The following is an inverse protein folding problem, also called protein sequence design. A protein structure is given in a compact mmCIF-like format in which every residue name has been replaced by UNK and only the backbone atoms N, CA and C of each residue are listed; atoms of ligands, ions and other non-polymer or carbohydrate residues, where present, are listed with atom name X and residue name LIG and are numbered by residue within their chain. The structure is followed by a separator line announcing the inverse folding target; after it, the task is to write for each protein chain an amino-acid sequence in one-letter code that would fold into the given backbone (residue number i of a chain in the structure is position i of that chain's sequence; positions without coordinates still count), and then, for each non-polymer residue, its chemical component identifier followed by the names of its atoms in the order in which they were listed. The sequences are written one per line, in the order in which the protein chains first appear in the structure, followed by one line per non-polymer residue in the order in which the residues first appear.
data_IF_975850036720
#
_entry.id   IF_975850036720
#
_cell.length_a   1.000
_cell.length_b   1.000
_cell.length_c   1.000
_cell.angle_alpha   90.00
_cell.angle_beta   90.00
_cell.angle_gamma   90.00
#
_symmetry.space_group_name_H-M   'P 1'
#
loop_
_entity.id
_entity.type
_entity.pdbx_description
1 polymer ?
#
# COMPACT_ATOMS: atom_id res chain seq x y z
N UNK A 1 15.60 -24.01 38.69
CA UNK A 1 14.40 -24.67 37.22
C UNK A 1 12.60 -24.49 37.68
N UNK A 2 12.50 -23.66 38.85
CA UNK A 2 10.88 -23.46 39.17
C UNK A 2 10.57 -22.41 39.17
N UNK A 3 11.81 -21.15 39.08
CA UNK A 3 11.44 -19.65 39.27
C UNK A 3 10.75 -19.21 38.03
N UNK A 4 10.43 -20.31 36.61
CA UNK A 4 10.37 -19.45 35.53
C UNK A 4 8.54 -19.22 35.24
N UNK A 5 7.71 -20.05 36.28
CA UNK A 5 6.77 -20.12 36.08
C UNK A 5 4.97 -19.12 36.38
N UNK A 6 5.86 -18.02 36.96
CA UNK A 6 4.96 -17.40 37.10
C UNK A 6 5.16 -15.80 36.63
N UNK A 7 4.94 -15.64 35.06
CA UNK A 7 5.60 -14.59 34.12
C UNK A 7 4.07 -14.88 33.03
N UNK A 8 3.03 -14.32 33.54
CA UNK A 8 1.83 -14.51 32.84
C UNK A 8 1.86 -14.33 30.95
N UNK A 9 1.33 -15.17 30.33
CA UNK A 9 1.25 -15.33 28.56
C UNK A 9 1.53 -13.93 28.47
N UNK A 10 2.81 -13.95 27.32
CA UNK A 10 3.14 -12.89 26.70
C UNK A 10 2.22 -12.15 25.65
N UNK A 11 0.98 -11.16 26.28
CA UNK A 11 0.29 -10.50 25.02
C UNK A 11 0.88 -10.15 24.13
N UNK A 12 0.37 -10.70 22.82
CA UNK A 12 0.61 -10.45 21.47
C UNK A 12 0.16 -9.11 21.44
N UNK A 13 1.40 -8.50 21.38
CA UNK A 13 2.16 -6.49 20.53
C UNK A 13 2.30 -7.10 19.78
N UNK A 14 0.99 -6.58 18.87
CA UNK A 14 1.33 -6.25 17.26
C UNK A 14 1.55 -5.16 17.29
N UNK A 15 2.54 -4.38 16.82
CA UNK A 15 3.09 -2.63 16.48
C UNK A 15 2.47 -2.44 14.81
N UNK A 16 1.45 -1.23 14.90
CA UNK A 16 1.12 -1.03 13.84
C UNK A 16 0.17 -1.56 13.04
N UNK A 17 -1.16 -2.03 13.22
CA UNK A 17 -2.44 -2.53 13.15
C UNK A 17 -3.77 -2.15 12.11
N UNK A 18 -3.96 -2.16 11.41
CA UNK A 18 -5.47 -1.45 10.66
C UNK A 18 -6.53 -2.58 11.53
N UNK A 19 -8.13 -1.82 11.48
CA UNK A 19 -9.34 -2.03 12.39
C UNK A 19 -9.99 -3.14 10.64
N UNK A 20 -10.34 -4.24 10.86
CA UNK A 20 -11.61 -4.88 10.45
C UNK A 20 -12.04 -3.59 9.35
N UNK A 21 -12.54 -4.38 8.25
CA UNK A 21 -12.76 -4.09 7.05
C UNK A 21 -12.10 -2.69 6.12
N UNK A 22 -10.93 -2.55 6.67
CA UNK A 22 -10.21 -1.59 5.85
C UNK A 22 -9.48 -2.51 4.30
N UNK A 23 -9.40 -2.41 3.67
CA UNK A 23 -9.03 -2.70 2.12
C UNK A 23 -7.60 -2.21 1.86
N UNK A 24 -6.91 -3.84 1.38
CA UNK A 24 -6.05 -3.97 1.12
C UNK A 24 -5.69 -4.20 -0.44
N UNK A 25 -5.03 -3.40 -0.84
CA UNK A 25 -4.66 -3.71 -2.52
C UNK A 25 -3.94 -4.98 -2.93
N UNK A 26 -4.75 -6.26 -3.55
CA UNK A 26 -3.99 -7.53 -3.80
C UNK A 26 -3.47 -7.60 -5.18
N UNK A 27 -1.94 -8.27 -5.57
CA UNK A 27 -1.64 -8.14 -6.86
C UNK A 27 -2.39 -8.21 -8.23
N UNK A 28 -3.75 -8.76 -8.28
CA UNK A 28 -4.94 -8.74 -8.72
C UNK A 28 -5.60 -7.39 -8.98
N UNK A 29 -5.14 -6.49 -8.25
CA UNK A 29 -5.61 -5.03 -8.46
C UNK A 29 -7.29 -5.26 -7.84
N UNK A 30 -7.42 -5.79 -7.15
CA UNK A 30 -8.79 -5.86 -5.69
C UNK A 30 -8.27 -5.35 -4.63
N UNK A 31 -9.17 -4.46 -4.09
CA UNK A 31 -8.92 -4.46 -2.72
C UNK A 31 -10.32 -4.77 -2.02
N UNK A 32 -9.39 -5.55 -1.37
CA UNK A 32 -10.06 -6.98 -0.60
C UNK A 32 -10.35 -6.53 1.07
N UNK A 33 -10.95 -6.45 1.74
CA UNK A 33 -10.99 -6.34 3.47
C UNK A 33 -9.71 -7.32 4.08
N UNK A 34 -8.74 -6.36 5.22
CA UNK A 34 -7.61 -7.00 5.71
C UNK A 34 -7.74 -8.29 6.28
N UNK A 35 -9.25 -8.64 6.94
CA UNK A 35 -9.71 -9.59 7.71
C UNK A 35 -10.11 -10.96 6.59
N UNK A 36 -10.10 -11.39 5.85
CA UNK A 36 -10.07 -11.83 4.34
C UNK A 36 -8.76 -12.62 3.82
N UNK A 37 -7.66 -11.64 4.15
CA UNK A 37 -6.55 -11.92 3.47
C UNK A 37 -6.05 -13.34 4.32
N UNK A 38 -5.27 -14.30 3.63
CA UNK A 38 -5.17 -15.50 4.62
C UNK A 38 -3.57 -15.63 3.84
N UNK A 39 -2.17 -16.33 4.69
CA UNK A 39 -0.93 -16.70 4.12
C UNK A 39 -1.04 -17.22 2.92
N UNK A 40 -0.22 -16.84 1.79
CA UNK A 40 0.09 -16.87 0.53
C UNK A 40 -0.27 -15.79 -0.40
N UNK A 41 -1.62 -14.91 0.18
CA UNK A 41 -1.91 -13.88 -0.74
C UNK A 41 -0.82 -13.17 -1.33
N UNK A 42 -1.27 -12.79 -2.93
CA UNK A 42 -0.21 -12.14 -3.17
C UNK A 42 -0.96 -10.59 -3.51
N UNK A 43 -0.26 -9.49 -2.69
CA UNK A 43 -0.20 -7.93 -2.65
C UNK A 43 0.29 -7.34 -3.98
N UNK A 44 -0.18 -6.12 -3.91
CA UNK A 44 0.46 -4.78 -4.65
C UNK A 44 1.39 -4.01 -3.11
N UNK A 45 2.45 -3.97 -3.32
CA UNK A 45 3.37 -3.50 -2.51
C UNK A 45 4.60 -2.49 -2.73
N UNK A 46 5.73 -1.66 -1.98
CA UNK A 46 6.74 -1.08 -2.65
C UNK A 46 7.82 -1.65 -1.89
N UNK A 47 8.93 -0.84 -2.23
CA UNK A 47 10.52 -0.84 -1.65
C UNK A 47 10.28 0.09 -0.30
N UNK A 48 10.06 -0.85 1.13
CA UNK A 48 10.44 -0.58 2.38
C UNK A 48 11.20 1.18 2.25
N UNK A 49 12.30 0.47 1.83
CA UNK A 49 13.72 1.56 2.01
C UNK A 49 13.88 1.99 0.54
N UNK A 50 14.20 3.03 0.65
CA UNK A 50 14.59 3.97 -0.18
C UNK A 50 16.46 3.97 -0.28
N UNK A 51 17.23 3.22 -1.67
CA UNK A 51 18.07 2.76 -2.17
C UNK A 51 18.62 4.58 -1.60
N UNK A 52 19.81 5.52 -1.32
CA UNK A 52 20.41 6.24 -1.79
C UNK A 52 20.91 7.20 -3.21
N UNK A 53 19.74 7.84 -3.13
CA UNK A 53 19.79 8.58 -5.00
C UNK A 53 18.78 7.73 -6.07
N UNK A 54 18.17 7.13 -5.37
CA UNK A 54 16.88 6.35 -6.46
C UNK A 54 15.67 6.34 -5.16
N UNK A 55 14.27 6.48 -6.23
CA UNK A 55 13.03 6.41 -5.87
C UNK A 55 12.74 4.57 -5.67
N UNK A 56 11.66 4.43 -4.60
CA UNK A 56 11.57 3.39 -4.18
C UNK A 56 10.53 3.13 -5.36
N UNK A 57 10.38 1.11 -6.04
CA UNK A 57 9.91 0.81 -6.87
C UNK A 57 8.68 0.01 -6.29
N UNK A 58 7.54 -0.22 -7.36
CA UNK A 58 6.37 -1.21 -6.87
C UNK A 58 7.06 -3.06 -6.61
N UNK A 59 6.59 -3.36 -5.97
CA UNK A 59 7.03 -4.76 -6.11
C UNK A 59 5.90 -5.69 -5.60
N UNK A 60 5.75 -7.06 -5.72
CA UNK A 60 5.12 -7.56 -5.58
C UNK A 60 5.50 -8.11 -3.59
N UNK A 61 4.28 -8.87 -3.02
CA UNK A 61 3.95 -9.01 -1.98
C UNK A 61 3.54 -10.31 -1.52
N UNK A 62 3.92 -11.03 -0.80
CA UNK A 62 3.28 -12.02 0.10
C UNK A 62 2.60 -11.99 1.34
N UNK A 63 1.99 -12.53 1.87
CA UNK A 63 0.94 -12.23 3.50
C UNK A 63 1.93 -13.81 4.02
N UNK A 64 3.11 -13.36 4.86
CA UNK A 64 3.22 -14.10 5.74
C UNK A 64 2.35 -14.57 6.95
N UNK A 65 2.11 -13.69 7.53
CA UNK A 65 0.80 -13.64 8.64
C UNK A 65 -0.23 -12.69 9.07
N UNK A 66 -1.66 -13.21 9.54
CA UNK A 66 -2.71 -12.22 9.68
C UNK A 66 -3.48 -12.87 10.97
N UNK A 67 -3.11 -12.33 11.86
CA UNK A 67 -4.10 -12.04 12.97
C UNK A 67 -4.46 -11.37 13.63
N UNK A 68 -6.14 -11.60 13.90
CA UNK A 68 -6.66 -10.34 14.86
C UNK A 68 -6.51 -10.24 16.61
N UNK A 69 -5.96 -9.02 16.91
CA UNK A 69 -5.41 -8.72 18.20
C UNK A 69 -6.49 -7.43 18.61
N UNK A 70 -6.72 -7.25 19.95
CA UNK A 70 -7.19 -6.30 20.62
C UNK A 70 -6.43 -5.06 20.88
N UNK A 71 -5.96 -3.85 20.29
CA UNK A 71 -5.57 -2.58 20.48
C UNK A 71 -6.45 -1.38 20.32
N UNK A 72 -5.67 -0.40 21.15
CA UNK A 72 -6.17 0.93 21.37
C UNK A 72 -5.95 1.31 19.97
N UNK A 73 -7.33 2.08 18.94
CA UNK A 73 -7.33 2.70 18.15
C UNK A 73 -7.51 3.94 17.76
N UNK A 74 -6.83 4.60 16.75
CA UNK A 74 -6.94 6.32 16.78
C UNK A 74 -7.75 5.88 14.92
N UNK A 75 -8.59 7.01 15.23
CA UNK A 75 -9.52 7.30 13.89
C UNK A 75 -9.26 8.57 13.33
N UNK A 76 -8.40 8.84 12.30
CA UNK A 76 -7.91 9.62 11.56
C UNK A 76 -9.15 9.93 10.10
N UNK A 77 -9.84 10.86 10.09
CA UNK A 77 -10.98 11.60 8.94
C UNK A 77 -10.07 12.64 7.98
N UNK A 78 -10.14 12.27 6.98
CA UNK A 78 -9.55 12.61 5.76
C UNK A 78 -10.57 13.92 5.24
N UNK A 79 -10.06 15.19 4.17
CA UNK A 79 -10.69 15.59 3.67
C UNK A 79 -12.19 15.29 2.77
N UNK A 80 -12.10 13.75 1.77
CA UNK A 80 -12.67 13.20 1.33
C UNK A 80 -13.81 12.73 1.64
N UNK A 81 -13.72 12.73 3.07
CA UNK A 81 -14.71 11.91 3.81
C UNK A 81 -14.11 10.33 4.17
N UNK A 82 -12.93 10.03 3.53
CA UNK A 82 -11.92 8.68 4.27
C UNK A 82 -11.51 8.71 5.40
N UNK A 83 -12.18 7.64 5.94
CA UNK A 83 -11.75 7.20 7.33
C UNK A 83 -10.61 5.77 7.46
N UNK A 84 -9.36 6.28 8.01
CA UNK A 84 -8.47 5.45 8.44
C UNK A 84 -8.86 4.84 10.17
N UNK A 85 -9.11 3.88 10.44
CA UNK A 85 -8.49 3.36 11.76
C UNK A 85 -7.51 2.02 11.95
N UNK A 86 -6.54 3.03 12.98
CA UNK A 86 -5.25 2.47 12.87
C UNK A 86 -4.59 2.61 14.44
N UNK A 87 -4.33 1.70 15.00
CA UNK A 87 -2.88 2.08 15.97
C UNK A 87 -2.06 2.61 16.16
N UNK A 88 -1.99 3.25 17.33
CA UNK A 88 -1.01 4.81 17.25
C UNK A 88 0.38 4.56 16.37
N UNK A 89 0.89 3.09 16.30
CA UNK A 89 2.11 2.93 16.18
C UNK A 89 2.28 2.64 15.01
N UNK A 90 0.81 2.89 13.88
CA UNK A 90 0.88 2.29 12.42
C UNK A 90 1.78 3.36 11.59
N UNK A 91 2.75 3.15 11.11
CA UNK A 91 3.14 4.03 10.58
C UNK A 91 2.91 4.34 9.19
N UNK A 92 2.29 5.43 8.18
CA UNK A 92 2.39 5.35 7.03
C UNK A 92 2.78 6.28 6.15
N UNK A 93 3.74 5.98 4.95
CA UNK A 93 4.63 6.70 4.18
C UNK A 93 3.72 7.92 3.33
N UNK A 94 4.05 9.22 3.73
CA UNK A 94 3.26 10.12 3.20
C UNK A 94 4.27 11.07 2.14
N UNK A 95 3.69 11.65 0.99
CA UNK A 95 4.52 12.64 0.40
C UNK A 95 4.64 14.10 1.19
N UNK A 96 5.59 14.50 1.80
CA UNK A 96 5.61 15.65 2.85
C UNK A 96 5.36 17.22 1.79
N UNK A 97 6.54 17.07 0.98
CA UNK A 97 7.62 18.34 0.30
C UNK A 97 8.16 18.02 -1.25
N UNK A 98 7.81 18.01 -2.56
CA UNK A 98 8.36 17.67 -3.61
C UNK A 98 8.24 16.10 -3.80
N UNK A 99 9.16 15.46 -3.86
CA UNK A 99 9.90 14.09 -4.30
C UNK A 99 9.57 13.46 -2.85
N UNK A 100 9.73 14.01 -1.24
CA UNK A 100 10.40 13.40 -0.57
C UNK A 100 9.29 12.32 0.15
N UNK A 101 9.42 11.30 0.55
CA UNK A 101 8.33 10.58 0.83
C UNK A 101 8.98 10.43 2.45
N UNK A 102 8.08 10.07 4.20
CA UNK A 102 8.39 10.11 5.31
C UNK A 102 7.32 9.12 5.97
N UNK A 103 7.84 8.18 6.24
CA UNK A 103 7.16 7.21 7.40
C UNK A 103 6.64 8.34 8.56
N UNK A 104 5.27 8.38 9.28
CA UNK A 104 5.07 8.64 10.08
C UNK A 104 4.14 8.02 10.77
N UNK A 105 4.00 7.33 11.73
CA UNK A 105 3.57 6.93 12.79
C UNK A 105 1.80 8.05 13.23
N UNK A 106 0.83 6.79 13.55
CA UNK A 106 -0.35 7.55 14.07
C UNK A 106 -0.28 8.67 15.33
N UNK A 107 0.73 8.31 15.91
CA UNK A 107 0.94 8.97 17.14
C UNK A 107 1.51 9.98 16.46
N UNK A 108 2.26 10.38 15.75
CA UNK A 108 3.40 11.74 15.18
C UNK A 108 1.88 12.28 14.59
N UNK A 109 1.42 11.88 13.70
CA UNK A 109 0.39 12.59 12.79
C UNK A 109 -0.38 13.51 14.28
N UNK A 110 -0.90 12.48 15.13
CA UNK A 110 -1.93 13.11 16.23
C UNK A 110 -1.38 14.40 16.77
N UNK A 111 0.19 14.26 17.33
CA UNK A 111 0.68 15.33 17.94
C UNK A 111 0.60 16.32 17.22
N UNK A 112 1.41 15.77 15.80
CA UNK A 112 1.45 16.94 14.78
C UNK A 112 0.25 17.78 14.48
N UNK A 113 -0.99 17.47 14.47
CA UNK A 113 -2.43 17.86 14.70
C UNK A 113 -2.71 18.73 15.55
N UNK A 114 -2.22 17.99 16.91
CA UNK A 114 -2.51 19.24 18.20
C UNK A 114 -1.73 20.25 17.94
N UNK A 115 -0.74 20.22 17.60
CA UNK A 115 0.36 21.62 17.66
C UNK A 115 0.11 22.89 16.38
N UNK A 116 -0.35 21.79 14.99
CA UNK A 116 -0.09 22.99 13.83
C UNK A 116 -1.73 23.40 13.59
N UNK A 117 -2.99 23.13 14.38
CA UNK A 117 -3.74 23.70 14.58
C UNK A 117 -4.68 23.62 13.27
N UNK A 118 -4.25 22.75 12.32
CA UNK A 118 -5.12 22.74 11.09
C UNK A 118 -4.37 21.55 10.05
N UNK A 119 -5.09 21.17 9.37
CA UNK A 119 -4.96 20.30 8.24
C UNK A 119 -3.40 19.89 7.87
N UNK A 120 -3.40 18.75 8.33
CA UNK A 120 -1.95 18.06 7.90
C UNK A 120 -1.47 17.34 6.51
N UNK A 121 -1.33 17.70 5.35
CA UNK A 121 -1.20 17.38 4.11
C UNK A 121 -1.24 15.43 4.06
N UNK A 122 -1.79 15.04 3.47
CA UNK A 122 -1.89 13.50 3.55
C UNK A 122 -2.11 13.22 2.39
N UNK A 123 -1.46 12.01 1.30
CA UNK A 123 -1.31 12.20 -0.08
C UNK A 123 -1.88 10.79 -0.18
N UNK A 124 -3.21 10.25 -1.03
CA UNK A 124 -3.56 9.12 -1.44
C UNK A 124 -2.36 8.76 -2.73
N UNK A 125 -1.88 7.47 -2.68
CA UNK A 125 -1.41 7.23 -3.84
C UNK A 125 -1.69 6.18 -5.08
N UNK A 126 -2.85 5.44 -4.60
CA UNK A 126 -3.81 4.73 -5.55
C UNK A 126 -4.91 5.24 -5.31
N UNK A 127 -6.10 5.53 -6.08
CA UNK A 127 -8.02 5.39 -5.76
C UNK A 127 -7.86 4.25 -5.11
N UNK A 128 -9.02 4.29 -4.43
CA UNK A 128 -9.74 3.04 -4.24
C UNK A 128 -10.91 2.92 -4.92
N UNK A 129 -11.40 1.40 -5.72
CA UNK A 129 -12.39 1.24 -6.59
C UNK A 129 -12.87 0.19 -6.45
N UNK A 130 -14.11 -0.34 -6.75
CA UNK A 130 -14.71 -1.36 -6.41
C UNK A 130 -14.58 -2.35 -8.40
N UNK A 131 -14.94 -3.71 -8.20
CA UNK A 131 -14.91 -3.79 -9.57
C UNK A 131 -16.54 -3.61 -10.14
N UNK A 132 -16.43 -3.11 -11.54
CA UNK A 132 -17.78 -2.49 -12.14
C UNK A 132 -17.81 -3.50 -12.83
N UNK A 133 -19.48 -3.72 -11.88
CA UNK A 133 -20.26 -5.15 -12.95
C UNK A 133 -21.79 -4.38 -13.90
N UNK A 134 -21.50 -2.96 -14.10
CA UNK A 134 -22.19 -2.24 -15.03
C UNK A 134 -22.07 -2.67 -16.65
N UNK A 135 -23.22 -2.82 -17.33
CA UNK A 135 -23.23 -2.89 -18.87
C UNK A 135 -22.12 -2.55 -19.63
N UNK A 136 -21.62 -1.38 -19.33
CA UNK A 136 -20.41 -0.36 -19.85
C UNK A 136 -19.11 -0.97 -19.29
N UNK A 137 -18.93 -1.30 -17.97
CA UNK A 137 -17.64 -1.85 -17.73
C UNK A 137 -17.33 -3.34 -18.45
N UNK A 138 -18.40 -3.73 -18.60
CA UNK A 138 -18.51 -5.21 -19.05
C UNK A 138 -18.17 -5.26 -20.62
N UNK A 139 -18.94 -4.18 -21.68
CA UNK A 139 -18.36 -3.85 -22.93
C UNK A 139 -16.96 -3.76 -22.92
N UNK A 140 -16.39 -2.48 -22.36
CA UNK A 140 -14.61 -2.19 -22.27
C UNK A 140 -14.07 -3.36 -21.77
N UNK A 141 -14.62 -4.39 -20.82
CA UNK A 141 -13.47 -5.11 -20.90
C UNK A 141 -13.59 -5.89 -21.68
N UNK A 142 -14.79 -6.74 -22.25
CA UNK A 142 -14.53 -7.14 -23.56
C UNK A 142 -13.97 -6.47 -24.80
N UNK A 143 -13.82 -5.31 -25.26
CA UNK A 143 -13.39 -4.16 -26.18
C UNK A 143 -11.99 -4.19 -26.04
N UNK A 144 -11.65 -4.06 -24.55
CA UNK A 144 -9.62 -4.46 -24.17
C UNK A 144 -9.33 -5.25 -24.06
N UNK A 145 -9.77 -6.16 -23.92
CA UNK A 145 -9.43 -7.82 -24.26
C UNK A 145 -9.81 -8.24 -25.77
N UNK A 146 -9.95 -7.62 -26.52
CA UNK A 146 -9.70 -7.83 -27.99
C UNK A 146 -8.78 -6.51 -28.87
N UNK A 147 -9.09 -4.73 -28.74
CA UNK A 147 -8.52 -4.38 -29.10
C UNK A 147 -7.25 -3.47 -28.47
N UNK A 148 -7.49 -4.09 -26.56
CA UNK A 148 -6.37 -3.03 -25.87
C UNK A 148 -4.92 -3.98 -25.87
N UNK A 149 -3.77 -3.06 -25.37
CA UNK A 149 -2.53 -3.35 -25.43
C UNK A 149 -2.39 -2.56 -23.73
N UNK A 150 -1.30 -3.60 -23.23
CA UNK A 150 -0.92 -2.84 -21.83
C UNK A 150 0.61 -2.78 -22.15
N UNK A 151 0.92 -1.96 -22.69
CA UNK A 151 2.63 -1.89 -22.98
C UNK A 151 3.33 -1.67 -21.48
N UNK A 152 4.10 -2.46 -20.48
CA UNK A 152 5.04 -2.35 -19.98
C UNK A 152 6.51 -2.71 -20.20
N UNK A 153 7.67 -1.97 -20.03
CA UNK A 153 8.84 -1.29 -20.79
C UNK A 153 9.66 -2.33 -19.67
N UNK A 154 10.47 -3.13 -19.65
CA UNK A 154 11.65 -2.93 -18.41
C UNK A 154 12.77 -1.86 -17.72
N UNK A 155 12.61 -1.59 -16.57
CA UNK A 155 13.36 -0.35 -15.92
C UNK A 155 14.44 -0.76 -16.33
N UNK A 156 15.16 -0.76 -17.07
CA UNK A 156 17.30 -0.99 -16.78
C UNK A 156 17.53 -0.66 -15.71
N UNK A 157 18.75 -1.03 -15.02
CA UNK A 157 18.98 -0.18 -13.64
C UNK A 157 20.23 0.42 -14.01
N UNK A 158 20.69 0.49 -15.38
CA UNK A 158 22.12 1.32 -15.67
C UNK A 158 22.05 2.20 -16.79
N UNK A 159 20.89 2.87 -16.64
CA UNK A 159 20.78 4.08 -17.87
C UNK A 159 21.13 5.85 -16.96
N UNK A 160 22.17 6.42 -17.62
CA UNK A 160 22.59 7.13 -17.17
C UNK A 160 21.30 8.66 -17.73
N UNK A 161 20.56 9.34 -17.27
CA UNK A 161 19.21 9.53 -17.54
C UNK A 161 18.18 8.69 -17.47
N UNK A 162 17.09 8.86 -16.72
CA UNK A 162 15.75 8.45 -16.12
C UNK A 162 14.97 8.38 -17.77
N UNK A 163 15.30 7.81 -18.71
CA UNK A 163 14.21 7.55 -19.47
C UNK A 163 13.13 6.58 -18.83
N UNK A 164 11.85 7.79 -18.22
CA UNK A 164 10.85 6.79 -17.95
C UNK A 164 10.31 7.26 -19.49
N UNK A 165 10.08 5.70 -20.42
CA UNK A 165 10.04 5.99 -21.87
C UNK A 165 8.39 6.36 -21.30
N UNK A 166 8.04 7.17 -22.56
CA UNK A 166 6.75 7.65 -22.65
C UNK A 166 5.47 6.82 -22.72
N UNK A 167 5.85 5.43 -22.96
CA UNK A 167 5.35 4.20 -23.21
C UNK A 167 5.09 3.12 -21.56
N UNK A 168 6.17 4.01 -20.59
CA UNK A 168 5.65 2.36 -19.57
C UNK A 168 4.53 2.69 -18.83
N UNK A 169 3.71 1.20 -18.62
CA UNK A 169 2.73 1.23 -18.23
C UNK A 169 1.36 2.17 -19.03
N UNK A 170 1.41 2.04 -20.02
CA UNK A 170 0.66 2.47 -20.93
C UNK A 170 -0.18 1.42 -21.63
N UNK A 171 -2.07 1.52 -21.51
CA UNK A 171 -3.08 1.06 -21.37
C UNK A 171 -3.67 2.10 -22.74
N UNK A 172 -3.26 1.11 -23.99
CA UNK A 172 -4.40 2.35 -24.87
C UNK A 172 -5.13 0.73 -25.72
N UNK A 173 -5.89 1.42 -26.66
CA UNK A 173 -6.47 0.44 -27.92
C UNK A 173 -6.23 1.38 -29.39
N UNK A 174 -6.85 0.80 -30.17
CA UNK A 174 -6.70 0.91 -31.42
C UNK A 174 -7.75 0.55 -32.20
N UNK A 175 -8.93 1.53 -32.69
CA UNK A 175 -10.01 1.33 -34.14
C UNK A 175 -10.09 1.79 -34.50
N UNK A 176 -10.80 1.47 -35.99
CA UNK A 176 -11.20 2.04 -36.97
C UNK A 176 -12.47 2.96 -36.60
N UNK A 177 -12.65 3.92 -37.18
CA UNK A 177 -14.16 5.34 -36.49
C UNK A 177 -15.25 4.37 -36.96
N UNK A 178 -16.53 3.73 -36.17
CA UNK A 178 -17.29 2.80 -36.16
C UNK A 178 -18.18 3.02 -34.79
N UNK A 179 -19.42 2.46 -34.87
CA UNK A 179 -20.26 2.79 -33.59
C UNK A 179 -19.35 1.76 -32.12
N UNK A 180 -18.46 0.76 -32.62
CA UNK A 180 -17.77 0.12 -31.43
C UNK A 180 -16.98 1.08 -30.96
N UNK A 181 -16.10 2.29 -31.89
CA UNK A 181 -15.08 2.89 -31.17
C UNK A 181 -15.98 4.04 -30.38
N UNK A 182 -17.34 4.43 -31.06
CA UNK A 182 -18.05 5.60 -30.44
C UNK A 182 -18.76 5.17 -29.01
N UNK A 183 -18.83 3.91 -29.12
CA UNK A 183 -19.37 3.50 -27.39
C UNK A 183 -18.32 3.46 -26.69
N UNK A 184 -17.10 2.88 -27.19
CA UNK A 184 -15.95 2.42 -26.45
C UNK A 184 -15.73 4.27 -25.48
N UNK A 185 -15.67 4.74 -26.47
CA UNK A 185 -15.51 6.35 -26.45
C UNK A 185 -16.30 7.15 -25.19
N UNK A 186 -17.94 6.47 -25.54
CA UNK A 186 -18.55 6.82 -24.21
C UNK A 186 -18.51 6.47 -23.15
N UNK A 187 -18.62 5.21 -23.00
CA UNK A 187 -18.40 3.85 -21.70
C UNK A 187 -17.18 4.58 -21.02
N UNK A 188 -16.00 4.85 -21.87
CA UNK A 188 -14.46 5.59 -21.01
C UNK A 188 -15.25 6.33 -20.31
N UNK A 189 -16.08 7.79 -21.07
CA UNK A 189 -16.66 8.58 -20.36
C UNK A 189 -17.17 8.75 -19.24
N UNK A 190 -18.19 7.88 -19.50
CA UNK A 190 -19.02 7.55 -18.42
C UNK A 190 -18.65 6.98 -17.16
N UNK A 191 -17.69 6.43 -17.17
CA UNK A 191 -16.95 5.54 -16.00
C UNK A 191 -15.50 6.57 -15.13
N UNK A 192 -15.73 7.37 -15.63
CA UNK A 192 -14.49 8.75 -15.50
C UNK A 192 -13.55 8.06 -15.77
N UNK A 193 -13.05 7.55 -17.07
CA UNK A 193 -12.01 7.80 -17.44
C UNK A 193 -11.63 9.32 -18.62
N UNK A 194 -10.38 9.31 -18.38
CA UNK A 194 -10.01 10.47 -19.62
C UNK A 194 -9.20 9.43 -20.49
N UNK A 195 -9.17 9.53 -21.81
CA UNK A 195 -8.42 8.73 -23.17
C UNK A 195 -7.67 9.80 -23.81
N UNK A 196 -6.88 10.03 -24.49
CA UNK A 196 -6.28 10.31 -25.64
C UNK A 196 -7.39 10.08 -26.67
N UNK A 197 -7.39 10.86 -27.74
CA UNK A 197 -7.83 11.04 -28.89
C UNK A 197 -7.02 10.84 -29.95
N UNK A 198 -6.38 10.34 -30.38
CA UNK A 198 -5.35 10.27 -31.97
C UNK A 198 -5.63 9.93 -32.71
N UNK A 199 -6.11 10.60 -34.24
CA UNK A 199 -5.55 9.73 -35.54
C UNK A 199 -4.82 10.05 -35.84
N UNK A 200 -4.17 9.17 -37.06
CA UNK A 200 -3.06 8.89 -37.39
C UNK A 200 -3.98 10.05 -39.27
N UNK A 201 -2.90 10.79 -39.16
CA UNK A 201 -3.06 11.54 -40.55
C UNK A 201 -3.03 11.12 -41.88
N UNK A 202 -2.72 9.93 -41.97
CA UNK A 202 -2.96 9.18 -43.45
C UNK A 202 -4.68 8.75 -43.42
N UNK A 203 -5.17 9.77 -43.86
CA UNK A 203 -6.39 9.63 -44.44
C UNK A 203 -7.26 8.87 -44.86
N UNK A 204 -6.49 7.39 -45.58
CA UNK A 204 -6.74 6.22 -46.27
C UNK A 204 -7.79 4.95 -44.77
N UNK A 205 -7.11 5.23 -43.70
CA UNK A 205 -7.44 4.38 -43.13
C UNK A 205 -8.34 4.38 -41.58
N UNK A 206 -8.62 5.94 -41.46
CA UNK A 206 -9.55 6.32 -39.92
C UNK A 206 -9.12 5.75 -39.16
N UNK A 207 -8.17 5.04 -38.51
CA UNK A 207 -7.88 4.56 -37.26
C UNK A 207 -7.31 5.19 -36.07
N UNK A 208 -8.34 5.48 -35.18
CA UNK A 208 -8.26 6.12 -33.63
C UNK A 208 -7.06 5.58 -33.03
N UNK A 209 -5.57 5.85 -32.17
CA UNK A 209 -5.23 5.45 -31.40
C UNK A 209 -5.77 6.31 -30.11
N UNK A 210 -6.27 5.15 -28.84
CA UNK A 210 -6.34 6.07 -27.53
C UNK A 210 -6.11 5.58 -26.19
N UNK A 211 -5.42 6.29 -25.88
CA UNK A 211 -4.50 5.85 -24.09
C UNK A 211 -5.58 6.14 -22.82
N UNK A 212 -5.58 5.47 -22.15
CA UNK A 212 -6.12 5.91 -20.82
C UNK A 212 -5.02 6.97 -20.29
N UNK A 213 -5.84 7.89 -19.76
CA UNK A 213 -4.42 9.13 -19.39
C UNK A 213 -4.61 9.01 -17.67
N UNK A 214 -4.13 9.97 -17.17
CA UNK A 214 -3.58 9.73 -15.96
C UNK A 214 -2.25 9.06 -15.16
N UNK A 215 -1.57 8.24 -16.37
CA UNK A 215 -0.13 7.35 -16.25
C UNK A 215 -0.96 6.01 -15.20
N UNK A 216 0.72 5.87 -14.38
CA UNK A 216 -0.19 4.50 -13.81
C UNK A 216 -0.91 3.94 -13.00
N UNK A 217 -1.36 5.59 -12.07
CA UNK A 217 -2.58 5.30 -11.40
C UNK A 217 -4.27 5.15 -11.71
N UNK A 218 -4.18 5.78 -13.08
CA UNK A 218 -5.28 5.08 -13.69
C UNK A 218 -5.37 4.41 -14.64
N UNK A 219 -4.21 4.02 -14.86
CA UNK A 219 -4.12 1.81 -15.93
C UNK A 219 -4.65 1.28 -14.62
N UNK A 220 -3.90 1.12 -13.63
CA UNK A 220 -3.97 0.67 -12.49
C UNK A 220 -5.99 -0.09 -12.09
N UNK A 221 -6.40 1.34 -11.81
CA UNK A 221 -7.78 1.74 -11.74
C UNK A 221 -8.31 1.16 -12.68
N UNK A 222 -7.99 1.37 -13.96
CA UNK A 222 -9.04 0.69 -15.24
C UNK A 222 -8.58 -0.96 -15.31
N UNK A 223 -7.61 -1.92 -14.72
CA UNK A 223 -7.34 -2.53 -15.13
C UNK A 223 -8.42 -3.24 -13.69
N UNK A 224 -7.98 -2.99 -12.32
CA UNK A 224 -8.94 -3.45 -11.47
C UNK A 224 -10.33 -3.11 -11.65
N UNK A 225 -10.73 -2.33 -11.72
CA UNK A 225 -12.47 -2.01 -11.59
C UNK A 225 -13.01 -2.51 -13.24
N UNK A 226 -12.63 -2.38 -14.02
CA UNK A 226 -13.10 -2.83 -15.74
C UNK A 226 -12.96 -4.25 -15.91
N UNK A 227 -11.97 -4.94 -15.30
CA UNK A 227 -10.74 -6.03 -15.53
C UNK A 227 -11.11 -6.57 -16.48
N UNK A 228 -10.83 -6.24 -17.76
CA UNK A 228 -10.25 -6.75 -18.89
C UNK A 228 -9.31 -7.71 -18.28
N UNK A 229 -9.66 -9.46 -18.99
CA UNK A 229 -9.18 -10.59 -18.55
C UNK A 229 -7.72 -10.86 -18.87
N UNK A 230 -7.42 -11.11 -20.18
CA UNK A 230 -6.17 -10.88 -20.74
C UNK A 230 -4.82 -10.12 -20.73
N UNK A 231 -5.32 -8.97 -20.25
CA UNK A 231 -4.74 -7.51 -20.22
C UNK A 231 -4.40 -7.93 -18.34
N UNK A 232 -5.17 -8.26 -17.76
CA UNK A 232 -4.67 -8.45 -16.36
C UNK A 232 -3.97 -9.46 -15.93
N UNK A 233 -3.84 -10.72 -17.62
CA UNK A 233 -3.15 -11.87 -17.04
C UNK A 233 -1.61 -11.35 -17.92
N UNK A 234 -1.72 -10.42 -18.53
CA UNK A 234 -0.17 -9.32 -18.96
C UNK A 234 0.55 -8.51 -17.53
N UNK A 235 0.10 -8.28 -17.07
CA UNK A 235 0.23 -7.32 -15.68
C UNK A 235 1.26 -7.82 -14.91
N UNK A 236 2.83 -7.22 -15.06
CA UNK A 236 3.95 -7.80 -14.77
C UNK A 236 4.25 -6.50 -13.29
N UNK A 237 3.50 -6.62 -11.97
CA UNK A 237 4.54 -6.22 -10.82
C UNK A 237 5.48 -5.30 -10.89
N UNK A 238 6.65 -6.28 -11.48
CA UNK A 238 8.08 -5.83 -11.20
C UNK A 238 8.40 -4.89 -12.38
N UNK A 239 7.61 -4.44 -13.33
CA UNK A 239 7.42 -3.74 -14.82
C UNK A 239 6.52 -2.37 -14.22
N UNK A 240 5.94 -1.95 -13.46
CA UNK A 240 5.71 -1.31 -12.95
C UNK A 240 6.54 0.16 -12.63
N UNK A 241 7.94 -0.25 -12.12
CA UNK A 241 8.80 0.57 -11.93
C UNK A 241 9.01 1.70 -10.76
N UNK A 242 8.70 2.75 -10.70
CA UNK A 242 8.96 3.74 -9.91
C UNK A 242 7.82 4.26 -9.18
N UNK A 243 7.79 4.06 -7.95
CA UNK A 243 7.25 4.16 -6.75
C UNK A 243 6.72 6.13 -7.01
N UNK A 244 5.47 6.34 -7.72
CA UNK A 244 5.17 7.86 -8.59
C UNK A 244 3.56 7.88 -8.04
N UNK A 245 3.32 8.75 -7.30
CA UNK A 245 2.06 9.30 -6.87
C UNK A 245 1.59 10.46 -8.14
N UNK A 246 0.74 9.82 -8.76
CA UNK A 246 -0.03 10.86 -10.44
C UNK A 246 -1.17 11.34 -10.18
N UNK A 247 -1.45 10.74 -8.93
CA UNK A 247 -2.78 12.20 -7.71
C UNK A 247 -2.27 13.37 -7.72
N UNK A 248 -3.33 13.83 -8.40
CA UNK A 248 -3.14 15.38 -8.14
C UNK A 248 -4.03 16.25 -6.87
N UNK A 249 -4.74 15.28 -6.45
CA UNK A 249 -5.66 15.65 -5.27
C UNK A 249 -4.77 15.63 -4.08
N UNK A 250 -5.14 16.83 -3.53
CA UNK A 250 -3.92 16.71 -2.38
C UNK A 250 -5.49 16.40 -1.11
N UNK A 251 -5.26 15.52 -0.24
CA UNK A 251 -6.09 15.47 0.89
C UNK A 251 -5.55 15.82 2.26
N UNK A 252 -6.52 16.09 2.92
CA UNK A 252 -6.28 16.67 4.33
C UNK A 252 -6.69 15.85 5.58
N UNK A 253 -6.02 15.80 6.45
CA UNK A 253 -5.97 15.06 7.90
C UNK A 253 -7.32 16.61 8.59
N UNK A 254 -8.07 16.23 8.90
CA UNK A 254 -9.33 16.85 9.03
C UNK A 254 -9.77 16.62 10.73
N UNK A 255 -9.60 15.52 11.22
CA UNK A 255 -9.56 15.18 12.75
C UNK A 255 -8.87 13.92 13.09
N UNK A 256 -8.51 13.21 13.98
CA UNK A 256 -7.64 12.43 14.65
C UNK A 256 -7.84 12.78 16.08
N UNK A 257 -8.31 10.86 16.53
CA UNK A 257 -9.03 10.64 17.50
C UNK A 257 -9.20 9.41 18.37
N UNK A 258 -8.72 8.83 19.16
CA UNK A 258 -8.56 8.13 20.09
C UNK A 258 -10.38 7.57 20.04
N UNK A 259 -10.22 6.39 19.67
CA UNK A 259 -11.63 5.44 19.68
C UNK A 259 -11.72 4.81 20.40
N UNK A 260 -10.58 4.25 20.98
CA UNK A 260 -10.93 2.75 21.95
C UNK A 260 -10.65 1.77 21.69
N UNK A 261 -10.51 0.57 22.39
CA UNK A 261 -9.67 -0.66 21.95
C UNK A 261 -10.49 -1.08 20.54
N UNK A 262 -10.49 -1.82 19.58
CA UNK A 262 -11.17 -2.46 18.99
C UNK A 262 -10.29 -3.24 18.48
N UNK A 263 -10.52 -4.49 17.42
CA UNK A 263 -10.23 -5.86 16.81
C UNK A 263 -9.13 -5.12 15.92
N UNK A 264 -8.29 -5.30 15.90
CA UNK A 264 -7.19 -4.90 14.36
C UNK A 264 -6.22 -6.16 14.21
N UNK A 265 -6.27 -6.17 12.79
CA UNK A 265 -5.23 -7.52 12.15
C UNK A 265 -4.06 -6.52 12.06
N UNK A 266 -3.04 -8.08 12.15
CA UNK A 266 -1.60 -7.69 12.48
C UNK A 266 -1.14 -8.45 10.95
N UNK A 267 -1.05 -7.57 10.08
CA UNK A 267 -0.97 -8.09 8.79
C UNK A 267 0.85 -8.28 8.61
N UNK A 268 1.58 -9.22 8.36
CA UNK A 268 2.78 -9.67 8.13
C UNK A 268 3.07 -9.28 6.37
N UNK A 269 4.06 -9.12 5.53
CA UNK A 269 4.54 -9.14 4.31
C UNK A 269 5.58 -9.04 4.21
N UNK A 270 6.08 -10.20 3.15
CA UNK A 270 7.60 -10.06 2.89
C UNK A 270 8.17 -8.99 2.59
N UNK A 271 7.44 -8.20 2.08
CA UNK A 271 8.05 -6.59 1.29
C UNK A 271 8.10 -5.88 2.73
N UNK A 272 7.70 -5.84 3.47
CA UNK A 272 6.96 -5.15 4.88
C UNK A 272 6.36 -4.22 4.34
N UNK A 273 5.47 -4.44 3.19
CA UNK A 273 4.91 -2.69 3.31
C UNK A 273 3.78 -3.66 2.23
N UNK A 274 2.30 -2.85 2.05
CA UNK A 274 1.54 -2.61 1.53
C UNK A 274 0.52 -1.98 1.07
N UNK A 275 -0.49 -1.49 0.50
CA UNK A 275 -1.48 -0.33 -0.25
C UNK A 275 -2.65 -0.54 0.69
N UNK A 276 -2.91 -0.21 1.69
CA UNK A 276 -4.57 0.28 2.62
C UNK A 276 -4.98 1.40 2.19
N UNK A 277 -6.40 0.88 1.30
CA UNK A 277 -7.44 2.55 1.31
C UNK A 277 -6.80 3.16 0.04
N UNK A 278 -5.45 2.49 -0.59
CA UNK A 278 -4.49 3.56 -1.11
C UNK A 278 -3.61 4.51 -0.75
N UNK A 279 -3.38 4.05 0.35
CA UNK A 279 -2.22 4.99 1.28
C UNK A 279 -1.34 3.62 1.28
N UNK A 280 0.21 4.03 1.50
CA UNK A 280 0.68 3.66 1.43
C UNK A 280 1.46 2.50 3.35
N UNK A 281 1.28 1.74 3.29
CA UNK A 281 1.33 1.19 4.83
C UNK A 281 2.47 0.63 4.69
N UNK A 282 3.69 0.37 6.64
CA UNK A 282 4.12 -0.56 6.28
C UNK A 282 3.35 -1.67 7.31
N UNK A 283 3.98 -2.88 7.28
CA UNK A 283 3.31 -3.99 7.51
C UNK A 283 3.52 -3.99 9.47
N UNK A 284 3.14 -4.98 10.02
CA UNK A 284 3.04 -4.79 11.59
C UNK A 284 4.17 -5.80 12.18
N UNK A 285 4.55 -5.91 13.08
CA UNK A 285 5.72 -6.42 13.37
C UNK A 285 5.02 -7.14 14.40
N UNK A 286 4.43 -8.33 14.44
CA UNK A 286 3.77 -9.20 15.01
C UNK A 286 5.06 -10.35 15.94
N UNK A 287 5.52 -10.07 17.82
CA UNK A 287 6.10 -10.85 18.24
C UNK A 287 5.45 -11.30 19.68
N UNK A 288 6.01 -12.31 19.72
CA UNK A 288 5.19 -13.05 21.29
C UNK A 288 6.92 -12.70 21.97
N UNK A 289 6.71 -11.53 23.14
CA UNK A 289 8.26 -11.67 24.27
C UNK A 289 8.04 -12.35 24.76
N UNK A 290 9.06 -13.77 25.08
CA UNK A 290 9.66 -14.37 25.73
C UNK A 290 10.31 -14.18 26.89
N UNK A 291 10.22 -14.76 27.94
CA UNK A 291 11.45 -13.94 28.94
C UNK A 291 12.15 -15.40 28.60
N UNK A 292 13.32 -14.99 28.46
CA UNK A 292 14.34 -16.56 28.23
C UNK A 292 15.29 -17.05 29.35
N UNK A 293 15.69 -16.05 30.21
CA UNK A 293 16.22 -15.77 31.30
C UNK A 293 17.03 -14.74 31.97
N UNK A 294 17.12 -14.49 33.64
CA UNK A 294 17.23 -13.93 34.30
C UNK A 294 18.59 -14.01 34.13
N UNK A 295 19.35 -12.74 34.13
CA UNK A 295 21.62 -13.20 34.13
C UNK A 295 21.54 -12.37 35.60
N UNK A 296 22.61 -11.83 35.53
CA UNK A 296 23.40 -11.13 36.73
C UNK A 296 23.29 -9.69 37.25
N UNK A 297 22.97 -9.17 36.05
CA UNK A 297 22.80 -7.63 36.08
C UNK A 297 21.02 -7.06 34.95
N UNK A 298 20.52 -7.85 35.09
CA UNK A 298 18.97 -7.64 34.53
C UNK A 298 18.35 -8.66 33.96
N UNK A 299 17.39 -8.76 32.98
CA UNK A 299 16.08 -9.18 32.32
C UNK A 299 16.57 -9.48 31.16
N UNK A 300 16.92 -10.66 30.79
CA UNK A 300 17.14 -10.73 28.73
C UNK A 300 15.55 -11.41 28.41
N UNK A 301 15.02 -10.42 27.53
CA UNK A 301 13.87 -10.58 26.89
C UNK A 301 13.87 -11.25 25.52
N UNK A 302 13.44 -11.72 24.63
CA UNK A 302 13.25 -12.47 23.15
C UNK A 302 11.89 -12.25 22.74
N UNK A 303 12.00 -11.33 21.86
CA UNK A 303 10.90 -10.95 21.55
C UNK A 303 10.84 -12.38 20.13
N UNK A 304 10.02 -13.27 20.16
CA UNK A 304 9.85 -14.59 19.24
C UNK A 304 9.09 -14.20 18.05
N UNK A 305 9.50 -14.19 16.76
CA UNK A 305 8.22 -13.38 15.73
C UNK A 305 8.13 -15.19 15.04
N UNK A 306 6.55 -14.85 14.61
CA UNK A 306 5.87 -15.80 13.86
C UNK A 306 7.16 -16.61 12.84
N UNK A 307 8.54 -16.05 12.02
CA UNK A 307 9.30 -16.54 11.08
C UNK A 307 10.06 -16.93 11.85
N UNK A 308 10.19 -17.15 13.13
CA UNK A 308 11.39 -17.77 13.47
C UNK A 308 12.39 -16.45 13.80
N UNK A 309 12.26 -15.49 13.64
CA UNK A 309 13.44 -14.43 14.26
C UNK A 309 13.33 -14.19 15.73
N UNK A 310 14.51 -13.96 16.50
CA UNK A 310 14.25 -13.66 17.28
C UNK A 310 15.23 -12.79 18.01
N UNK A 311 14.71 -11.53 18.42
CA UNK A 311 15.28 -10.01 18.85
C UNK A 311 15.64 -10.11 20.19
N UNK A 312 17.07 -10.41 21.03
CA UNK A 312 17.49 -9.66 21.94
C UNK A 312 16.92 -8.33 22.43
N UNK A 313 16.42 -8.66 23.23
CA UNK A 313 15.88 -6.99 24.20
C UNK A 313 16.95 -7.57 25.91
N UNK A 314 17.79 -6.99 26.47
CA UNK A 314 18.73 -7.26 27.48
C UNK A 314 18.00 -5.72 28.31
N UNK A 315 17.01 -6.12 28.85
CA UNK A 315 16.79 -5.08 30.33
C UNK A 315 17.69 -5.10 31.21
N UNK A 316 18.64 -4.04 31.18
CA UNK A 316 19.24 -3.30 32.42
C UNK A 316 18.45 -2.76 32.90
N UNK A 317 18.07 -2.76 34.48
CA UNK A 317 17.47 -2.54 35.20
C UNK A 317 18.28 -1.25 35.70
N UNK A 318 18.33 -0.19 35.79
CA UNK A 318 19.05 0.89 36.40
C UNK A 318 19.47 0.12 37.82
N UNK A 319 20.77 -0.08 38.33
CA UNK A 319 21.27 -0.65 39.26
C UNK A 319 21.03 0.39 40.44
N UNK A 320 20.21 0.22 41.34
CA UNK A 320 19.46 0.91 42.50
C UNK A 320 20.87 0.05 43.59
N UNK A 321 21.66 0.84 43.71
CA UNK A 321 22.41 0.36 44.68
C UNK A 321 23.66 -0.42 44.64
N UNK A 322 23.91 -1.27 43.53
CA UNK A 322 25.49 -1.90 43.46
C UNK A 322 26.74 -0.69 42.95
N UNK A 323 27.40 -0.57 44.41
CA UNK A 323 29.07 -0.43 43.87
C UNK A 323 29.68 -1.67 43.35
N UNK A 324 30.14 -1.07 42.31
CA UNK A 324 30.94 -2.40 41.76
C UNK A 324 32.08 -2.28 42.11
N UNK A 325 32.89 -3.11 42.83
CA UNK A 325 34.24 -3.47 42.91
C UNK A 325 34.97 -3.42 42.04
N UNK A 326 36.17 -3.42 41.78
CA UNK A 326 37.17 -3.76 40.83
C UNK A 326 38.16 -4.25 40.95
N UNK A 327 38.27 -5.23 40.07
CA UNK A 327 39.21 -5.91 39.80
C UNK A 327 40.05 -6.08 38.54
#
# INVERSE_FOLDING_TARGET
LEDCMAISIPSLQAYGCLTAGHKILTSDLRYVPVETLGMGDKLLAFEAEATKGKKRRWVESEVVANHPVKAEVYKITLSDGTILEATKDHPFLSQYRGNQYIWKTVEELYKQFKKAGSHIRFRRTLPVWSTDTSYEAGYLAGFYDSEGCLCQTEVKPQGRRFVVSACQNKLAAKQKENPCYRTAVDYTAKLGYTISNRSKSDARENIHTFDVLGGITEVLRFLGSVRPKRLLEKLDISKLGQLRSTTKIDLYIIDIKLVGIKTVFALGTTSETYISEGFLSHNTKFGARQCSRKVQFGLMALDVWPDGVVIPHVHIAKLAGHKTRVN
#
